data_IF_501248167067
#
_entry.id   IF_501248167067
#
_cell.length_a   1.000
_cell.length_b   1.000
_cell.length_c   1.000
_cell.angle_alpha   90.00
_cell.angle_beta   90.00
_cell.angle_gamma   90.00
#
_symmetry.space_group_name_H-M   'P 1'
#
loop_
_entity.id
_entity.type
_entity.pdbx_description
1 polymer ?
#
# COMPACT_ATOMS: atom_id res chain seq x y z
N UNK A 1 10.41 -6.75 38.84
CA UNK A 1 11.35 -6.95 37.97
C UNK A 1 12.58 -5.47 37.90
N UNK A 2 13.91 -6.04 37.88
CA UNK A 2 14.61 -4.44 37.97
C UNK A 2 15.44 -4.77 36.93
N UNK A 3 15.34 -3.43 36.43
CA UNK A 3 16.58 -3.41 35.10
C UNK A 3 17.03 -1.80 35.69
N UNK A 4 18.08 -2.58 34.72
CA UNK A 4 19.55 -1.57 35.02
C UNK A 4 18.84 -0.17 34.11
N UNK A 5 19.60 0.96 33.81
CA UNK A 5 19.05 2.18 33.11
C UNK A 5 20.41 2.21 32.42
N UNK A 6 20.87 2.18 31.01
CA UNK A 6 21.67 2.39 30.20
C UNK A 6 21.72 4.17 29.83
N UNK A 7 22.64 4.95 29.53
CA UNK A 7 22.94 5.67 29.14
C UNK A 7 22.93 5.92 27.40
N UNK A 8 22.73 6.81 26.77
CA UNK A 8 22.63 6.75 25.20
C UNK A 8 23.82 6.15 24.49
N UNK A 9 24.89 5.71 25.35
CA UNK A 9 26.16 5.23 24.73
C UNK A 9 26.07 3.76 25.06
N UNK A 10 24.89 3.39 25.72
CA UNK A 10 24.98 2.02 25.98
C UNK A 10 25.63 1.26 27.24
N UNK A 11 26.30 2.23 28.29
CA UNK A 11 27.16 2.13 29.28
C UNK A 11 26.09 1.91 30.76
N UNK A 12 25.94 1.41 31.54
CA UNK A 12 25.49 1.21 32.91
C UNK A 12 25.38 2.35 33.62
N UNK A 13 24.09 3.39 34.04
CA UNK A 13 24.39 4.49 34.98
C UNK A 13 24.57 4.44 36.44
N UNK A 14 24.41 2.88 36.70
CA UNK A 14 24.02 2.64 38.12
C UNK A 14 22.78 2.49 38.64
N UNK A 15 21.86 3.08 37.86
CA UNK A 15 20.48 3.52 38.33
C UNK A 15 19.76 1.95 38.00
N UNK A 16 18.75 2.12 38.90
CA UNK A 16 17.76 0.69 38.80
C UNK A 16 16.77 1.21 38.60
N UNK A 17 15.79 0.87 37.78
CA UNK A 17 13.88 0.75 37.75
C UNK A 17 13.04 -0.59 38.29
N UNK A 18 12.43 0.07 39.01
CA UNK A 18 11.58 -1.26 39.47
C UNK A 18 10.37 -1.42 38.58
N UNK A 19 10.06 -1.97 37.75
CA UNK A 19 9.47 -2.38 36.67
C UNK A 19 8.33 -3.13 37.50
N UNK A 20 6.78 -2.93 37.14
CA UNK A 20 5.59 -3.99 37.94
C UNK A 20 5.32 -4.94 37.14
N UNK A 21 5.21 -6.23 37.91
CA UNK A 21 5.12 -7.35 36.74
C UNK A 21 3.73 -7.86 36.61
N UNK A 22 3.21 -7.14 37.11
CA UNK A 22 1.36 -7.61 36.32
C UNK A 22 1.33 -6.73 35.19
N UNK A 23 2.52 -5.88 34.61
CA UNK A 23 2.56 -5.15 33.31
C UNK A 23 3.68 -5.81 32.44
N UNK A 24 4.37 -5.56 32.98
CA UNK A 24 5.71 -6.21 32.21
C UNK A 24 6.58 -7.57 32.24
N UNK A 25 5.58 -8.25 33.26
CA UNK A 25 6.19 -10.13 33.21
C UNK A 25 4.97 -10.58 32.81
N UNK A 26 3.51 -10.27 31.63
CA UNK A 26 3.29 -10.73 30.96
C UNK A 26 3.53 -12.05 29.78
N UNK A 27 3.03 -13.05 29.69
CA UNK A 27 3.41 -13.79 28.81
C UNK A 27 3.17 -13.46 27.40
N UNK A 28 3.96 -13.26 26.65
CA UNK A 28 3.74 -12.81 25.17
C UNK A 28 2.75 -12.98 24.09
N UNK A 29 1.78 -12.82 23.23
CA UNK A 29 0.76 -13.04 22.45
C UNK A 29 0.94 -12.71 21.23
N UNK A 30 1.73 -13.70 20.64
CA UNK A 30 2.19 -13.29 19.31
C UNK A 30 1.13 -13.29 18.50
N UNK A 31 0.05 -13.51 18.93
CA UNK A 31 -1.32 -12.82 17.58
C UNK A 31 -1.38 -11.01 18.13
N UNK A 32 -1.29 -11.35 18.97
CA UNK A 32 -1.76 -10.03 19.68
C UNK A 32 -0.15 -8.85 18.50
N UNK A 33 0.99 -9.51 18.69
CA UNK A 33 2.29 -8.94 18.21
C UNK A 33 2.27 -8.32 16.90
N UNK A 34 1.59 -9.49 16.15
CA UNK A 34 2.03 -9.37 14.85
C UNK A 34 0.54 -8.64 14.25
N UNK A 35 -0.51 -8.27 14.78
CA UNK A 35 -1.47 -7.50 14.69
C UNK A 35 -1.04 -6.09 14.89
N UNK A 36 -0.39 -5.91 16.07
CA UNK A 36 -0.16 -4.49 15.76
C UNK A 36 1.72 -4.08 15.07
N UNK A 37 2.60 -4.90 14.76
CA UNK A 37 3.00 -4.95 13.60
C UNK A 37 2.67 -5.10 12.27
N UNK A 38 1.12 -5.55 11.73
CA UNK A 38 0.82 -5.76 10.81
C UNK A 38 0.37 -4.15 10.32
N UNK A 39 -1.08 -3.84 11.67
CA UNK A 39 -0.93 -2.35 11.66
C UNK A 39 -0.04 -1.05 11.47
N UNK A 40 1.18 -1.42 12.42
CA UNK A 40 2.06 -0.18 11.85
C UNK A 40 2.68 -0.33 10.43
N UNK A 41 3.10 -1.39 9.66
CA UNK A 41 3.79 -1.23 8.50
C UNK A 41 2.29 -1.31 7.14
N UNK A 42 0.83 -1.38 7.87
CA UNK A 42 -0.04 -0.81 6.99
C UNK A 42 -0.40 1.02 7.07
N UNK A 43 -0.07 1.26 8.57
CA UNK A 43 -0.09 2.62 8.58
C UNK A 43 1.12 3.55 7.58
N UNK A 44 2.23 2.75 7.60
CA UNK A 44 3.68 3.87 6.75
C UNK A 44 3.02 3.18 5.02
N UNK A 45 1.76 2.85 4.72
CA UNK A 45 1.73 3.20 3.03
C UNK A 45 0.94 4.04 2.65
N UNK A 46 1.57 5.02 1.39
CA UNK A 46 0.70 6.22 1.05
C UNK A 46 -0.59 5.52 0.13
N UNK A 47 -0.40 4.30 -0.42
CA UNK A 47 -1.27 3.86 -1.28
C UNK A 47 -1.64 5.06 -2.38
N UNK A 48 -1.14 5.66 -3.03
CA UNK A 48 -1.50 6.81 -3.96
C UNK A 48 -1.42 6.55 -5.10
N UNK A 49 -0.88 5.36 -5.70
CA UNK A 49 -0.84 4.72 -7.18
C UNK A 49 -2.05 4.59 -7.74
N UNK A 50 -1.95 5.59 -9.09
CA UNK A 50 -2.93 5.72 -9.68
C UNK A 50 -2.32 5.32 -11.48
N UNK A 51 -3.12 4.77 -12.37
CA UNK A 51 -3.19 4.14 -13.39
C UNK A 51 -4.30 4.87 -14.11
N UNK A 52 -3.85 5.63 -15.21
CA UNK A 52 -5.29 6.49 -16.20
C UNK A 52 -6.65 5.24 -17.01
N UNK A 53 -7.30 5.58 -16.40
CA UNK A 53 -8.60 4.79 -17.12
C UNK A 53 -9.13 5.13 -18.45
N UNK A 54 -10.07 4.32 -19.39
CA UNK A 54 -10.14 5.28 -20.80
C UNK A 54 -10.76 6.54 -20.83
N UNK A 55 -11.67 6.38 -20.01
CA UNK A 55 -11.96 7.92 -19.43
C UNK A 55 -11.44 9.24 -19.30
N UNK A 56 -10.27 8.53 -18.87
CA UNK A 56 -9.13 9.58 -18.24
C UNK A 56 -7.85 10.41 -19.77
N UNK A 57 -7.86 9.41 -20.32
CA UNK A 57 -6.81 9.69 -20.92
C UNK A 57 -7.09 10.43 -22.51
N UNK A 58 -6.47 11.45 -22.58
CA UNK A 58 -6.32 12.01 -23.40
C UNK A 58 -6.13 11.62 -24.79
N UNK A 59 -6.91 11.77 -25.80
CA UNK A 59 -7.11 11.39 -27.12
C UNK A 59 -8.50 11.52 -27.98
N UNK A 60 -8.67 11.49 -29.09
CA UNK A 60 -9.67 11.11 -29.91
C UNK A 60 -10.91 10.11 -29.39
N UNK A 61 -11.94 10.30 -29.58
CA UNK A 61 -12.91 9.28 -29.16
C UNK A 61 -13.19 8.88 -30.88
N UNK A 62 -12.98 9.31 -31.75
CA UNK A 62 -13.35 9.04 -33.09
C UNK A 62 -12.46 7.43 -33.34
N UNK A 63 -13.59 6.63 -34.00
CA UNK A 63 -13.66 5.04 -34.71
C UNK A 63 -12.09 5.41 -35.46
N UNK A 64 -11.30 4.68 -35.51
CA UNK A 64 -10.12 4.58 -36.07
C UNK A 64 -10.09 3.61 -37.83
N UNK A 65 -11.18 3.28 -37.64
CA UNK A 65 -11.20 2.58 -38.88
C UNK A 65 -12.28 2.19 -39.29
N UNK A 66 -12.82 2.22 -40.60
CA UNK A 66 -13.71 1.75 -41.54
C UNK A 66 -14.16 0.48 -40.82
N UNK A 67 -16.06 0.40 -40.38
CA UNK A 67 -16.35 -0.97 -39.98
C UNK A 67 -15.97 -2.56 -40.54
N UNK A 68 -15.81 -2.11 -41.90
CA UNK A 68 -15.79 -3.66 -42.65
C UNK A 68 -14.93 -3.09 -43.86
N UNK A 69 -14.49 -3.90 -45.14
CA UNK A 69 -13.65 -3.85 -46.53
C UNK A 69 -12.05 -3.36 -46.17
N UNK A 70 -11.46 -3.32 -44.97
CA UNK A 70 -9.96 -3.30 -44.60
C UNK A 70 -9.68 -4.70 -44.33
N UNK A 71 -9.73 -5.93 -44.07
CA UNK A 71 -9.40 -7.32 -44.02
C UNK A 71 -8.74 -6.89 -42.80
N UNK A 72 -8.86 -5.83 -42.21
CA UNK A 72 -7.79 -5.67 -40.52
C UNK A 72 -9.26 -5.90 -39.32
N UNK A 73 -8.74 -5.90 -37.97
CA UNK A 73 -9.54 -6.31 -36.97
C UNK A 73 -10.03 -4.68 -36.84
N UNK A 74 -11.74 -4.86 -36.44
CA UNK A 74 -12.36 -4.05 -36.23
C UNK A 74 -11.76 -3.08 -35.35
N UNK A 75 -12.07 -1.95 -34.71
CA UNK A 75 -10.99 -0.98 -33.78
C UNK A 75 -11.79 0.08 -33.33
N UNK A 76 -12.30 0.61 -32.14
CA UNK A 76 -12.69 1.45 -32.00
C UNK A 76 -12.08 2.81 -31.65
N UNK A 77 -12.10 3.51 -30.71
CA UNK A 77 -11.07 4.57 -30.55
C UNK A 77 -9.59 4.39 -30.06
N UNK A 78 -8.81 4.60 -30.23
CA UNK A 78 -7.61 5.34 -30.16
C UNK A 78 -7.26 5.09 -28.06
N UNK A 79 -7.80 5.28 -27.81
CA UNK A 79 -8.07 5.24 -25.62
C UNK A 79 -8.46 3.28 -25.50
N UNK A 80 -8.50 2.48 -26.19
CA UNK A 80 -9.06 1.36 -26.02
C UNK A 80 -8.15 0.69 -24.96
N UNK A 81 -8.21 0.10 -24.44
CA UNK A 81 -7.26 -0.64 -23.32
C UNK A 81 -6.38 -1.85 -24.37
N UNK A 82 -6.76 -2.48 -25.54
CA UNK A 82 -6.17 -2.85 -26.72
C UNK A 82 -4.96 -2.84 -27.18
N UNK A 83 -4.92 -1.39 -27.69
CA UNK A 83 -4.14 -0.38 -28.22
C UNK A 83 -2.95 0.06 -27.43
N UNK A 84 -1.96 -0.28 -28.62
CA UNK A 84 -0.63 0.81 -27.51
C UNK A 84 -0.92 1.97 -27.53
N UNK A 85 -0.55 2.74 -25.73
CA UNK A 85 -0.96 3.69 -25.74
C UNK A 85 -2.10 4.32 -25.42
N UNK A 86 -3.21 2.67 -25.16
CA UNK A 86 -4.70 2.75 -24.76
C UNK A 86 -4.56 2.70 -23.39
N UNK A 87 -5.66 3.28 -22.53
CA UNK A 87 -6.06 2.84 -21.32
C UNK A 87 -5.19 1.56 -20.45
N UNK A 88 -5.11 1.61 -19.26
CA UNK A 88 -5.20 0.24 -17.92
C UNK A 88 -6.19 -0.45 -17.70
N UNK A 89 -6.80 -1.15 -18.25
CA UNK A 89 -7.22 -1.91 -16.99
C UNK A 89 -7.31 -2.58 -16.03
N UNK A 90 -7.64 -2.74 -14.51
CA UNK A 90 -7.77 -3.29 -13.86
C UNK A 90 -6.27 -2.38 -13.02
N UNK A 91 -6.12 -1.03 -13.65
CA UNK A 91 -4.87 -0.37 -13.21
C UNK A 91 -5.51 -0.37 -11.76
N UNK A 92 -3.99 0.22 -10.73
CA UNK A 92 -4.06 0.34 -9.45
C UNK A 92 -5.43 1.57 -8.91
N UNK A 93 -5.78 1.67 -8.43
CA UNK A 93 -6.22 2.82 -7.76
C UNK A 93 -6.04 3.32 -6.55
N UNK A 94 -5.92 5.01 -6.35
CA UNK A 94 -5.59 5.26 -4.94
C UNK A 94 -6.88 4.74 -3.45
N UNK A 95 -6.19 3.86 -2.90
CA UNK A 95 -6.77 3.62 -1.29
C UNK A 95 -5.82 3.91 -0.40
N UNK A 96 -6.59 3.75 0.70
CA UNK A 96 -6.46 4.01 2.23
C UNK A 96 -6.06 2.67 2.57
N UNK A 97 -4.37 2.40 3.74
CA UNK A 97 -4.00 1.20 3.80
C UNK A 97 -4.44 1.44 5.65
N UNK A 98 -5.06 2.31 5.85
CA UNK A 98 -4.74 2.70 7.59
C UNK A 98 -5.88 1.47 8.07
N UNK A 99 -5.33 1.23 9.11
CA UNK A 99 -6.23 0.91 10.13
C UNK A 99 -5.95 0.87 11.80
N UNK A 100 -7.14 1.10 12.69
CA UNK A 100 -6.98 0.63 13.94
C UNK A 100 -7.68 -0.61 14.40
N UNK A 101 -6.48 -1.26 15.02
CA UNK A 101 -6.97 -2.26 16.09
C UNK A 101 -7.71 -2.06 17.70
#
# INVERSE_FOLDING_TARGET
>A
MEVNVLNIKGEDTGRKVTLNESIFGIEPNDHAIYLDVKQFMANQRQGTHKSKERSEISGSTRKLGRQKGGGGARRGDMNSPVLVGGARVFGPKPRDYFFKL
#
